data_IF_988862574872
#
_entry.id   IF_988862574872
#
_cell.length_a   1.000
_cell.length_b   1.000
_cell.length_c   1.000
_cell.angle_alpha   90.00
_cell.angle_beta   90.00
_cell.angle_gamma   90.00
#
_symmetry.space_group_name_H-M   'P 1'
#
loop_
_entity.id
_entity.type
_entity.pdbx_description
1 polymer ?
#
# COMPACT_ATOMS: atom_id res chain seq x y z
N UNK A 1 -29.61 9.39 1.18
CA UNK A 1 -29.17 9.33 -0.09
C UNK A 1 -27.69 8.74 -0.27
N UNK A 2 -27.87 7.57 -0.67
CA UNK A 2 -26.46 6.64 -0.16
C UNK A 2 -25.22 7.20 -1.43
N UNK A 3 -24.06 8.24 -1.27
CA UNK A 3 -23.35 7.91 -1.82
C UNK A 3 -22.69 6.94 -2.28
N UNK A 4 -22.72 6.05 -3.09
CA UNK A 4 -21.71 5.07 -3.76
C UNK A 4 -21.15 5.35 -5.10
N UNK A 5 -20.18 6.23 -4.80
CA UNK A 5 -19.39 6.77 -5.43
C UNK A 5 -18.81 5.33 -6.16
N UNK A 6 -19.24 4.84 -7.29
CA UNK A 6 -18.84 3.40 -8.06
C UNK A 6 -16.91 3.88 -8.37
N UNK A 7 -16.29 3.60 -7.22
CA UNK A 7 -14.77 3.86 -8.04
C UNK A 7 -14.91 3.40 -8.81
N UNK A 8 -13.39 3.90 -9.94
CA UNK A 8 -13.25 3.56 -11.36
C UNK A 8 -12.81 2.18 -11.19
N UNK A 9 -12.99 1.28 -12.35
CA UNK A 9 -12.79 0.22 -12.28
C UNK A 9 -11.31 -0.47 -12.46
N UNK A 10 -10.61 -1.15 -11.73
CA UNK A 10 -8.49 -1.40 -11.64
C UNK A 10 -8.36 -1.61 -12.65
N UNK A 11 -7.37 -1.45 -12.91
CA UNK A 11 -6.91 -1.82 -14.85
C UNK A 11 -6.33 -2.94 -14.50
N UNK A 12 -5.86 -3.90 -13.76
CA UNK A 12 -5.50 -4.92 -13.61
C UNK A 12 -6.55 -5.85 -13.26
N UNK A 13 -6.96 -7.13 -14.00
CA UNK A 13 -8.20 -7.76 -13.83
C UNK A 13 -7.24 -9.34 -12.56
N UNK A 14 -8.19 -9.63 -12.44
CA UNK A 14 -8.25 -10.88 -10.90
C UNK A 14 -6.83 -11.98 -11.62
N UNK A 15 -6.98 -12.50 -12.86
CA UNK A 15 -5.90 -12.96 -13.60
C UNK A 15 -4.51 -12.40 -13.29
N UNK A 16 -4.34 -11.21 -13.74
CA UNK A 16 -3.39 -10.96 -13.32
C UNK A 16 -2.61 -10.37 -11.80
N UNK A 17 -3.52 -10.05 -11.26
CA UNK A 17 -3.38 -10.02 -9.54
C UNK A 17 -2.68 -11.33 -9.06
N UNK A 18 -3.99 -12.24 -9.58
CA UNK A 18 -3.42 -13.64 -8.73
C UNK A 18 -2.09 -14.43 -9.40
N UNK A 19 -1.41 -13.66 -10.49
CA UNK A 19 -0.27 -14.17 -10.61
C UNK A 19 0.70 -12.99 -10.03
N UNK A 20 0.21 -11.69 -10.29
CA UNK A 20 1.45 -11.22 -9.23
C UNK A 20 1.26 -11.61 -7.16
N UNK A 21 -0.01 -12.15 -7.30
CA UNK A 21 0.32 -12.68 -5.84
C UNK A 21 1.16 -13.63 -5.77
N UNK A 22 1.01 -14.69 -6.72
CA UNK A 22 1.75 -16.14 -7.18
C UNK A 22 2.98 -15.76 -6.86
N UNK A 23 3.41 -14.68 -7.28
CA UNK A 23 5.28 -14.28 -7.82
C UNK A 23 5.81 -14.13 -6.29
N UNK A 24 4.82 -13.34 -5.54
CA UNK A 24 5.42 -12.76 -4.20
C UNK A 24 6.28 -13.69 -3.48
N UNK A 25 5.88 -14.80 -2.58
CA UNK A 25 6.90 -15.69 -2.16
C UNK A 25 8.82 -15.96 -2.86
N UNK A 26 8.55 -15.91 -4.01
CA UNK A 26 10.07 -15.73 -4.71
C UNK A 26 10.33 -14.02 -5.01
N UNK A 27 9.47 -13.21 -5.13
CA UNK A 27 10.08 -12.08 -5.85
C UNK A 27 9.71 -11.20 -4.73
N UNK A 28 9.50 -11.31 -3.45
CA UNK A 28 9.31 -10.45 -2.29
C UNK A 28 8.28 -9.69 -2.46
N UNK A 29 8.13 -8.40 -3.45
CA UNK A 29 7.22 -7.60 -3.87
C UNK A 29 6.99 -7.52 -5.53
N UNK A 30 5.96 -7.37 -5.77
CA UNK A 30 5.80 -7.10 -7.25
C UNK A 30 5.22 -5.70 -7.59
N UNK A 31 4.95 -5.73 -8.87
CA UNK A 31 4.65 -3.78 -9.19
C UNK A 31 3.58 -4.22 -10.68
N UNK A 32 2.60 -4.06 -10.64
CA UNK A 32 1.58 -3.60 -11.62
C UNK A 32 0.52 -2.41 -12.13
N UNK A 33 0.34 -2.08 -13.25
CA UNK A 33 -0.47 -1.23 -13.26
C UNK A 33 -2.36 -1.31 -12.49
N UNK A 34 -2.27 -0.42 -12.02
CA UNK A 34 -4.16 -0.68 -10.93
C UNK A 34 -4.85 -0.10 -11.11
N UNK A 35 -4.33 1.63 -11.20
CA UNK A 35 -5.38 2.29 -11.17
C UNK A 35 -5.47 3.02 -12.53
N UNK A 36 -6.38 3.81 -12.86
CA UNK A 36 -6.72 4.56 -14.57
C UNK A 36 -6.50 6.40 -13.74
N UNK A 37 -6.08 7.08 -14.62
CA UNK A 37 -5.60 8.35 -13.99
C UNK A 37 -6.90 9.21 -13.72
N UNK A 38 -8.20 8.91 -14.03
CA UNK A 38 -9.44 9.51 -13.02
C UNK A 38 -9.28 9.09 -11.81
N UNK A 39 -9.17 7.98 -11.66
CA UNK A 39 -8.98 7.27 -10.20
C UNK A 39 -7.81 8.00 -9.58
N UNK A 40 -6.57 8.37 -9.94
CA UNK A 40 -5.68 8.93 -9.30
C UNK A 40 -5.94 10.25 -9.41
N UNK A 41 -6.40 10.96 -9.82
CA UNK A 41 -6.72 12.40 -9.62
C UNK A 41 -7.60 12.57 -8.54
N UNK A 42 -8.90 11.67 -8.36
CA UNK A 42 -9.56 11.38 -7.38
C UNK A 42 -9.12 11.46 -6.07
N UNK A 43 -8.05 10.31 -5.92
CA UNK A 43 -7.24 10.12 -4.95
C UNK A 43 -6.45 11.42 -4.47
N UNK A 44 -5.48 11.85 -5.19
CA UNK A 44 -4.93 13.10 -5.51
C UNK A 44 -5.81 14.09 -4.76
N UNK A 45 -7.05 14.42 -5.41
CA UNK A 45 -7.41 15.71 -4.76
C UNK A 45 -8.27 15.47 -3.12
N UNK A 46 -8.88 14.42 -2.86
CA UNK A 46 -8.84 13.85 -1.51
C UNK A 46 -8.10 13.79 -0.63
N UNK A 47 -6.71 13.64 -0.93
CA UNK A 47 -5.57 13.44 -0.28
C UNK A 47 -5.12 14.85 0.10
N UNK A 48 -5.15 15.96 -0.86
CA UNK A 48 -4.78 17.34 -0.69
C UNK A 48 -5.71 17.59 0.29
N UNK A 49 -6.81 16.74 0.98
CA UNK A 49 -8.01 17.75 2.27
C UNK A 49 -7.53 17.08 3.53
N UNK A 50 -6.82 15.84 3.48
CA UNK A 50 -5.94 15.30 4.92
C UNK A 50 -5.52 15.79 5.80
N UNK A 51 -5.59 15.84 7.49
CA UNK A 51 -4.89 16.33 7.74
C UNK A 51 -3.47 15.56 8.31
N UNK A 52 -2.20 16.14 7.54
CA UNK A 52 -1.04 15.62 7.89
C UNK A 52 -0.29 15.53 9.60
N UNK A 53 0.01 15.21 9.72
CA UNK A 53 1.52 15.66 10.99
C UNK A 53 2.81 14.63 10.30
N UNK A 54 3.92 15.24 10.82
CA UNK A 54 5.30 14.93 10.72
C UNK A 54 4.88 13.08 11.47
N UNK A 55 5.74 12.27 10.73
CA UNK A 55 5.79 10.95 11.47
C UNK A 55 6.97 10.87 12.55
N UNK A 56 6.79 10.24 13.38
CA UNK A 56 7.81 9.99 14.94
C UNK A 56 9.07 9.71 13.86
N UNK A 57 10.33 11.11 13.88
CA UNK A 57 11.45 10.35 13.09
C UNK A 57 12.20 9.43 13.36
N UNK A 58 12.06 8.94 14.52
CA UNK A 58 12.60 7.49 14.69
C UNK A 58 11.64 7.01 15.75
N UNK A 59 11.29 5.06 15.04
CA UNK A 59 10.56 4.42 16.00
C UNK A 59 11.15 3.05 16.06
N UNK A 60 10.95 2.40 17.05
CA UNK A 60 11.79 1.13 17.98
C UNK A 60 13.04 1.23 18.52
N UNK A 61 13.76 0.13 18.35
CA UNK A 61 15.26 0.37 19.11
C UNK A 61 15.81 -0.85 18.76
N UNK A 62 17.12 -0.49 19.59
CA UNK A 62 18.30 -1.48 18.78
C UNK A 62 17.79 -1.83 16.66
N UNK A 63 17.83 -3.07 16.14
CA UNK A 63 17.83 -3.57 15.35
C UNK A 63 16.86 -3.38 14.63
N UNK A 64 15.41 -2.74 15.57
CA UNK A 64 14.35 -2.95 15.06
C UNK A 64 14.12 -0.99 14.08
N UNK A 65 15.02 -0.60 14.88
CA UNK A 65 14.87 0.76 14.68
C UNK A 65 14.99 1.87 13.49
N UNK A 66 14.04 2.20 13.29
CA UNK A 66 13.55 3.23 12.10
C UNK A 66 13.87 4.52 11.59
N UNK A 67 14.07 4.66 10.75
CA UNK A 67 14.06 6.66 10.52
C UNK A 67 13.39 6.72 9.68
N UNK A 68 12.62 7.36 9.86
CA UNK A 68 11.25 8.23 8.66
C UNK A 68 11.38 9.74 8.93
N UNK A 69 11.59 9.93 7.27
CA UNK A 69 11.00 11.07 7.02
C UNK A 69 10.14 11.75 6.40
N UNK A 70 8.64 11.41 6.86
CA UNK A 70 7.92 11.88 6.32
C UNK A 70 6.54 12.63 6.70
N UNK A 71 5.47 13.06 5.89
CA UNK A 71 4.00 13.38 6.69
C UNK A 71 3.08 12.20 6.58
N UNK A 72 1.97 12.15 7.70
CA UNK A 72 1.39 11.23 7.32
C UNK A 72 0.10 11.44 7.79
N UNK A 73 -1.22 10.85 7.25
CA UNK A 73 -2.42 10.70 7.78
C UNK A 73 -3.23 9.39 8.14
N UNK A 74 -3.43 9.04 9.22
CA UNK A 74 -3.72 7.72 9.24
C UNK A 74 -5.29 8.07 9.86
N UNK A 75 -6.05 9.14 10.26
CA UNK A 75 -7.43 9.10 10.02
C UNK A 75 -8.08 9.28 8.74
N UNK A 76 -8.15 8.93 8.11
CA UNK A 76 -8.81 8.46 6.64
C UNK A 76 -10.30 8.53 6.87
N UNK A 77 -11.29 9.44 6.40
CA UNK A 77 -12.69 9.05 6.34
C UNK A 77 -13.12 7.94 5.69
N UNK A 78 -13.89 7.11 6.10
CA UNK A 78 -14.63 5.85 5.71
C UNK A 78 -15.50 6.28 4.05
N UNK A 79 -15.86 7.89 4.21
CA UNK A 79 -16.94 7.96 3.23
C UNK A 79 -15.66 8.87 1.88
N UNK A 80 -15.23 8.13 1.54
CA UNK A 80 -14.04 8.63 0.46
C UNK A 80 -13.87 8.17 -0.75
N UNK A 81 -13.24 8.73 -1.95
CA UNK A 81 -12.54 7.81 -3.07
C UNK A 81 -11.71 6.78 -2.17
N UNK A 82 -10.70 7.48 -1.49
CA UNK A 82 -9.45 6.78 -0.79
C UNK A 82 -10.02 5.50 -0.22
N UNK A 83 -11.56 5.36 1.08
CA UNK A 83 -12.27 4.08 1.38
C UNK A 83 -12.55 3.63 0.00
N UNK A 84 -13.35 4.34 -0.77
CA UNK A 84 -13.53 3.55 -1.96
C UNK A 84 -12.54 2.94 -2.97
N UNK A 85 -11.25 3.32 -2.98
CA UNK A 85 -10.43 2.38 -3.79
C UNK A 85 -9.87 1.33 -2.46
N UNK A 86 -9.77 1.28 -1.48
CA UNK A 86 -9.56 0.37 -0.40
C UNK A 86 -10.50 -0.66 -0.31
N UNK A 87 -11.99 -0.47 -0.59
CA UNK A 87 -12.45 -1.34 -0.75
C UNK A 87 -13.00 -2.12 -1.97
N UNK A 88 -12.69 -1.43 -2.92
CA UNK A 88 -12.61 -2.28 -4.31
C UNK A 88 -11.24 -2.78 -4.37
N UNK A 89 -10.37 -2.67 -3.67
CA UNK A 89 -8.93 -3.41 -3.39
C UNK A 89 -9.28 -4.54 -3.01
N UNK A 90 -9.75 -4.28 -2.11
CA UNK A 90 -9.96 -5.44 -0.74
C UNK A 90 -10.55 -6.69 -1.58
N UNK A 91 -11.89 -6.30 -2.42
CA UNK A 91 -12.58 -7.55 -3.64
C UNK A 91 -12.19 -7.84 -4.81
N UNK A 92 -10.88 -7.14 -5.11
CA UNK A 92 -10.36 -7.69 -6.45
C UNK A 92 -9.08 -8.61 -5.62
N UNK A 93 -8.92 -8.33 -4.72
CA UNK A 93 -7.58 -9.25 -4.15
C UNK A 93 -8.25 -10.58 -3.38
N UNK A 94 -9.56 -10.47 -3.01
CA UNK A 94 -10.00 -11.91 -2.67
C UNK A 94 -10.79 -12.51 -3.78
N UNK A 95 -10.89 -11.74 -4.61
CA UNK A 95 -11.24 -12.46 -5.59
C UNK A 95 -10.29 -13.07 -5.96
N UNK A 96 -9.01 -12.23 -6.66
CA UNK A 96 -7.94 -13.07 -7.35
C UNK A 96 -7.13 -14.17 -6.24
N UNK A 97 -7.13 -13.86 -4.93
CA UNK A 97 -6.80 -14.94 -3.93
C UNK A 97 -7.74 -16.09 -4.37
N UNK A 98 -8.46 -16.30 -4.14
CA UNK A 98 -9.97 -17.27 -4.50
C UNK A 98 -9.00 -18.42 -5.91
N UNK A 99 -8.12 -17.95 -6.48
CA UNK A 99 -8.16 -18.41 -8.05
C UNK A 99 -6.61 -19.09 -7.81
N UNK A 100 -6.00 -18.88 -6.91
CA UNK A 100 -4.95 -20.07 -6.45
C UNK A 100 -5.18 -21.31 -5.84
N UNK A 101 -4.42 -22.06 -6.29
CA UNK A 101 -4.05 -23.41 -5.45
C UNK A 101 -3.05 -23.78 -5.56
N UNK A 102 -2.26 -23.94 -4.52
CA UNK A 102 -2.55 -23.90 -2.72
C UNK A 102 -3.39 -22.48 -2.77
N UNK A 103 -3.92 -21.98 -1.61
CA UNK A 103 -3.81 -20.93 -0.97
C UNK A 103 -2.81 -20.42 -0.62
N UNK A 104 -2.75 -18.79 -1.04
CA UNK A 104 -1.62 -18.30 -0.87
C UNK A 104 -1.64 -17.65 0.63
N UNK A 105 -2.74 -17.62 1.14
CA UNK A 105 -2.50 -17.03 2.29
C UNK A 105 -3.16 -17.94 3.29
N UNK A 106 -3.15 -17.91 5.15
CA UNK A 106 -3.68 -18.61 6.17
C UNK A 106 -5.13 -18.44 6.44
N UNK A 107 -5.28 -17.22 6.38
CA UNK A 107 -6.73 -16.46 6.80
C UNK A 107 -7.03 -15.85 5.63
N UNK A 108 -8.69 -15.23 5.93
CA UNK A 108 -9.05 -14.72 4.75
C UNK A 108 -8.86 -13.16 4.77
N UNK A 109 -8.64 -12.24 3.81
CA UNK A 109 -7.89 -11.69 3.74
C UNK A 109 -8.74 -10.34 3.77
N UNK A 110 -8.42 -9.12 4.43
CA UNK A 110 -9.12 -7.78 4.75
C UNK A 110 -8.31 -6.60 4.96
N UNK A 111 -8.45 -5.82 4.41
CA UNK A 111 -7.55 -4.60 4.45
C UNK A 111 -7.90 -3.81 5.63
N UNK A 112 -7.33 -3.69 6.49
CA UNK A 112 -7.32 -3.86 7.90
C UNK A 112 -6.96 -2.04 8.37
N UNK A 113 -6.37 -0.99 7.26
CA UNK A 113 -5.37 -0.20 7.85
C UNK A 113 -5.51 0.36 6.40
N UNK A 114 -5.60 2.24 6.37
CA UNK A 114 -5.70 2.83 5.27
C UNK A 114 -4.51 4.46 5.96
N UNK A 115 -3.46 4.26 4.96
CA UNK A 115 -2.55 5.23 5.55
C UNK A 115 -2.06 5.94 4.55
N UNK A 116 -1.82 7.37 4.38
CA UNK A 116 -1.51 8.31 3.37
C UNK A 116 -0.11 9.06 3.91
N UNK A 117 0.97 8.96 3.03
CA UNK A 117 1.93 9.12 3.32
C UNK A 117 2.83 10.32 2.39
N UNK A 118 3.18 11.16 2.65
CA UNK A 118 3.47 12.53 1.82
C UNK A 118 5.16 12.53 2.00
N UNK A 119 6.08 12.55 1.09
CA UNK A 119 7.50 12.46 1.42
C UNK A 119 7.71 14.23 0.88
N UNK A 120 7.97 15.22 1.58
CA UNK A 120 8.29 16.12 0.52
C UNK A 120 9.37 16.07 -0.37
N UNK A 121 9.98 17.28 -0.34
CA UNK A 121 11.27 17.60 -1.43
C UNK A 121 11.94 17.37 -1.06
N UNK A 122 13.78 16.66 -0.92
CA UNK A 122 14.57 16.71 -0.11
C UNK A 122 14.38 15.73 1.09
N UNK A 123 13.19 14.57 1.49
CA UNK A 123 13.21 13.61 2.38
C UNK A 123 14.56 12.59 2.30
N UNK A 124 14.34 12.35 2.74
CA UNK A 124 15.63 11.07 3.14
C UNK A 124 14.16 9.54 3.19
N UNK A 125 13.10 9.78 3.03
CA UNK A 125 12.39 8.73 3.11
C UNK A 125 11.98 7.93 4.21
N UNK A 126 12.06 6.73 3.96
CA UNK A 126 12.37 5.36 5.64
C UNK A 126 13.17 4.56 5.39
N UNK A 127 13.94 4.19 6.18
CA UNK A 127 14.95 3.11 6.46
C UNK A 127 14.14 1.89 6.57
N UNK A 128 14.90 0.37 5.71
CA UNK A 128 14.32 -0.65 6.14
C UNK A 128 13.67 -0.95 7.08
N UNK A 129 12.51 -1.45 6.97
CA UNK A 129 11.75 -2.26 8.27
C UNK A 129 10.61 -3.46 7.60
N UNK A 130 9.99 -3.88 8.78
CA UNK A 130 8.83 -4.79 8.37
C UNK A 130 7.42 -4.17 9.11
N UNK A 131 6.57 -4.38 8.24
CA UNK A 131 5.81 -3.61 8.52
C UNK A 131 5.24 -4.44 10.12
N UNK A 132 4.35 -3.60 11.47
CA UNK A 132 3.56 -4.01 12.26
C UNK A 132 2.95 -5.61 11.82
N UNK A 133 2.89 -6.50 13.08
CA UNK A 133 2.25 -7.40 13.11
C UNK A 133 1.03 -7.70 13.21
N UNK A 134 0.45 -6.39 12.58
CA UNK A 134 -1.07 -6.58 12.83
C UNK A 134 -1.28 -6.67 11.66
N UNK A 135 -0.34 -5.96 10.55
CA UNK A 135 -0.58 -5.98 9.75
C UNK A 135 -0.02 -7.37 8.69
N UNK A 136 -1.12 -8.12 8.14
CA UNK A 136 -0.08 -9.60 7.52
C UNK A 136 -1.50 -10.04 6.42
N UNK A 137 -0.47 -10.78 5.46
CA UNK A 137 -1.20 -11.18 4.70
C UNK A 137 -0.48 -10.43 3.07
N UNK A 138 -0.69 -9.12 2.71
CA UNK A 138 -0.85 -8.21 1.50
C UNK A 138 -0.67 -6.75 2.02
N UNK A 139 0.22 -6.46 1.63
CA UNK A 139 0.42 -4.66 2.11
C UNK A 139 0.32 -4.05 0.55
N UNK A 140 -0.12 -3.19 0.15
CA UNK A 140 -0.50 -2.13 -0.88
C UNK A 140 -0.06 -0.93 -1.13
N UNK A 141 1.40 -0.73 -1.94
CA UNK A 141 1.61 0.34 -1.52
C UNK A 141 1.25 1.29 -3.12
N UNK A 142 0.45 2.05 -2.39
CA UNK A 142 -0.04 2.94 -4.16
C UNK A 142 0.40 4.50 -4.12
N UNK A 143 1.47 4.55 -5.74
CA UNK A 143 1.84 5.86 -5.66
C UNK A 143 0.57 6.86 -6.61
N UNK A 144 0.69 7.69 -5.57
CA UNK A 144 -0.79 8.85 -6.02
C UNK A 144 0.23 10.08 -7.04
N UNK A 145 1.40 10.07 -6.54
CA UNK A 145 1.61 11.47 -7.06
C UNK A 145 3.99 11.55 -7.09
N UNK A 146 4.90 11.97 -8.02
CA UNK A 146 6.16 11.89 -7.57
C UNK A 146 6.83 10.58 -8.37
N UNK A 147 8.01 9.99 -8.18
CA UNK A 147 8.71 9.22 -8.57
C UNK A 147 9.53 8.89 -6.90
N UNK A 148 9.04 7.63 -6.59
CA UNK A 148 10.80 7.01 -5.58
C UNK A 148 10.94 5.98 -5.98
N UNK A 149 12.33 5.40 -5.19
CA UNK A 149 12.71 4.40 -5.53
C UNK A 149 12.03 3.22 -4.42
N UNK A 150 11.35 2.61 -4.59
CA UNK A 150 11.03 1.60 -4.00
C UNK A 150 12.12 0.29 -3.85
N UNK A 151 12.79 -0.14 -2.47
CA UNK A 151 13.53 -1.54 -2.88
C UNK A 151 13.40 -2.49 -1.48
N UNK A 152 12.97 -3.93 -2.02
CA UNK A 152 13.31 -4.89 -1.04
C UNK A 152 15.05 -5.43 -0.49
N UNK A 153 14.78 -5.18 0.60
CA UNK A 153 15.80 -5.58 1.12
C UNK A 153 15.98 -6.67 2.08
N UNK A 154 17.47 -7.69 1.92
CA UNK A 154 17.23 -8.94 3.00
C UNK A 154 17.18 -8.70 4.34
N UNK A 155 17.51 -7.90 5.03
CA UNK A 155 17.37 -7.24 6.20
C UNK A 155 17.35 -6.32 6.65
N UNK A 156 17.08 -5.79 8.23
CA UNK A 156 16.88 -4.32 8.29
C UNK A 156 17.90 -3.13 8.14
N UNK A 157 19.08 -3.86 7.83
CA UNK A 157 20.19 -3.08 7.68
C UNK A 157 20.76 -2.92 6.70
N UNK A 158 19.29 -2.84 5.61
CA UNK A 158 19.28 -2.82 4.47
C UNK A 158 20.10 -3.49 3.06
N UNK A 159 20.95 -4.69 3.74
CA UNK A 159 21.92 -5.53 2.91
C UNK A 159 21.11 -5.74 2.10
N UNK A 160 21.62 -6.32 0.80
CA UNK A 160 20.95 -7.50 -1.14
C UNK A 160 19.87 -5.95 -1.38
N UNK A 161 20.24 -4.28 -1.29
CA UNK A 161 18.66 -4.22 -1.87
C UNK A 161 18.46 -3.90 -3.31
N UNK A 162 17.23 -4.77 -3.12
CA UNK A 162 16.94 -4.99 -5.37
C UNK A 162 15.24 -3.94 -5.24
N UNK A 163 15.51 -3.33 -6.43
CA UNK A 163 14.20 -2.70 -7.17
C UNK A 163 13.60 -3.95 -7.85
#
# INVERSE_FOLDING_TARGET
MTFGAVFGRLQSDGAALAEAIAALPEADAVSLPLLGADAIDALIAESQNLRYRPAQPVIGSGDKRVWQDCEVSCAIPDDGALAACGAALEGALDDALELLSPPALSEDFAVNDLIVQRYPKGSGGITPHRDHIAYRGLISVITLTGRCRFAVCRDRSGSGARA
#
